data_IF_270978886496
#
_entry.id   IF_270978886496
#
_cell.length_a   1.000
_cell.length_b   1.000
_cell.length_c   1.000
_cell.angle_alpha   90.00
_cell.angle_beta   90.00
_cell.angle_gamma   90.00
#
_symmetry.space_group_name_H-M   'P 1'
#
loop_
_entity.id
_entity.type
_entity.pdbx_description
1 polymer ?
#
# COMPACT_ATOMS: atom_id res chain seq x y z
N UNK A 1 5.76 4.48 11.08
CA UNK A 1 5.67 4.64 9.74
C UNK A 1 6.49 3.75 8.70
N UNK A 2 5.93 3.16 7.59
CA UNK A 2 6.04 2.28 6.70
C UNK A 2 5.58 1.91 5.52
N UNK A 3 5.38 1.00 5.00
CA UNK A 3 4.88 0.12 3.49
C UNK A 3 4.01 -1.01 4.35
N UNK A 4 2.93 -1.31 4.20
CA UNK A 4 1.85 -2.21 4.16
C UNK A 4 1.47 -2.88 3.05
N UNK A 5 1.60 -4.42 3.07
CA UNK A 5 0.27 -5.18 2.02
C UNK A 5 -0.85 -5.10 2.78
N UNK A 6 -1.57 -4.17 1.73
CA UNK A 6 -2.98 -3.93 1.97
C UNK A 6 -4.61 -4.39 1.03
N UNK A 7 -5.37 -4.57 1.37
CA UNK A 7 -6.60 -4.84 0.53
C UNK A 7 -7.29 -3.55 0.20
N UNK A 8 -7.52 -3.17 -0.85
CA UNK A 8 -8.41 -1.66 -1.29
C UNK A 8 -10.08 -2.56 -1.94
N UNK A 9 -11.13 -2.00 -1.03
CA UNK A 9 -12.04 -2.00 -1.64
C UNK A 9 -12.59 -0.80 -2.14
N UNK A 10 -13.24 -1.01 -3.34
CA UNK A 10 -13.18 0.36 -4.46
C UNK A 10 -14.57 -0.31 -5.27
N UNK A 11 -16.22 0.31 -5.08
CA UNK A 11 -16.96 0.07 -5.51
C UNK A 11 -17.61 -1.60 -5.48
N UNK A 12 -17.42 -1.93 -4.58
CA UNK A 12 -17.29 -4.13 -3.62
C UNK A 12 -16.39 -4.42 -4.69
N UNK A 13 -15.29 -4.05 -5.33
CA UNK A 13 -14.34 -5.19 -5.55
C UNK A 13 -13.29 -4.67 -4.59
N UNK A 14 -12.83 -5.86 -4.19
CA UNK A 14 -11.70 -6.01 -3.27
C UNK A 14 -10.18 -6.13 -4.09
N UNK A 15 -8.99 -5.20 -4.30
CA UNK A 15 -8.37 -4.89 -5.08
C UNK A 15 -7.03 -5.42 -4.11
N UNK A 16 -5.95 -6.12 -4.21
CA UNK A 16 -4.64 -5.75 -3.97
C UNK A 16 -3.88 -4.31 -3.96
N UNK A 17 -3.10 -3.83 -2.89
CA UNK A 17 -2.82 -2.86 -2.70
C UNK A 17 -1.25 -2.30 -1.87
N UNK A 18 -0.46 -1.44 -2.16
CA UNK A 18 0.46 -1.25 -0.97
C UNK A 18 0.38 0.02 -0.59
N UNK A 19 0.15 0.38 0.92
CA UNK A 19 0.13 1.22 1.73
C UNK A 19 1.43 1.75 2.21
N UNK A 20 1.45 3.16 1.71
CA UNK A 20 2.74 3.97 2.41
C UNK A 20 1.79 4.75 3.78
N UNK A 21 2.08 4.57 4.68
CA UNK A 21 1.93 5.75 5.99
C UNK A 21 2.77 6.28 6.55
N UNK A 22 3.16 7.67 6.05
CA UNK A 22 4.24 8.51 6.44
C UNK A 22 3.92 10.07 6.77
N UNK A 23 5.14 10.57 6.77
CA UNK A 23 5.12 12.16 7.64
C UNK A 23 5.66 12.68 6.43
N UNK A 24 4.53 13.91 6.00
CA UNK A 24 4.93 14.71 5.26
C UNK A 24 5.64 16.11 6.05
N UNK A 25 6.78 16.16 5.88
CA UNK A 25 7.83 17.41 6.81
C UNK A 25 7.36 18.32 6.10
N UNK A 26 6.27 18.98 6.72
CA UNK A 26 5.68 20.68 6.41
C UNK A 26 6.18 21.63 7.44
N UNK A 27 6.82 23.07 6.57
CA UNK A 27 7.62 24.38 7.01
C UNK A 27 7.08 24.49 8.24
N UNK A 28 5.92 24.07 8.96
CA UNK A 28 5.19 24.12 10.02
C UNK A 28 4.66 23.15 11.07
N UNK A 29 4.63 21.80 10.61
CA UNK A 29 3.97 20.40 11.12
C UNK A 29 5.13 19.30 11.00
N UNK A 30 4.25 17.95 11.25
CA UNK A 30 4.61 16.62 10.54
C UNK A 30 2.74 16.39 10.33
N UNK A 31 2.30 16.47 9.12
CA UNK A 31 1.26 15.78 8.58
C UNK A 31 1.22 13.96 8.26
N UNK A 32 0.50 13.52 9.08
CA UNK A 32 0.40 12.06 8.89
C UNK A 32 -0.26 11.87 7.23
N UNK A 33 0.11 10.88 6.69
CA UNK A 33 0.01 10.95 5.10
C UNK A 33 -0.18 9.53 4.80
N UNK A 34 -1.26 9.01 4.39
CA UNK A 34 -1.39 7.83 3.46
C UNK A 34 -1.82 7.61 2.12
N UNK A 35 -0.74 6.64 1.53
CA UNK A 35 -0.93 6.85 -0.41
C UNK A 35 -0.99 5.26 -0.35
N UNK A 36 -2.01 5.13 -1.23
CA UNK A 36 -2.04 3.76 -2.01
C UNK A 36 -2.01 3.40 -3.19
N UNK A 37 -0.84 2.73 -3.43
CA UNK A 37 -1.26 1.93 -5.17
C UNK A 37 -1.66 0.49 -5.14
N UNK A 38 -3.21 1.37 -5.79
CA UNK A 38 -4.01 0.08 -6.38
C UNK A 38 -3.05 -1.18 -7.41
N UNK A 39 -3.27 -2.42 -7.04
CA UNK A 39 -2.54 -3.05 -8.42
C UNK A 39 -3.47 -3.17 -9.26
N UNK A 40 -3.30 -3.31 -10.73
CA UNK A 40 -3.80 -4.00 -12.17
C UNK A 40 -5.52 -2.86 -11.69
N UNK A 41 -5.49 -1.97 -11.76
CA UNK A 41 -6.26 -0.48 -11.60
C UNK A 41 -5.79 0.31 -12.37
N UNK A 42 -6.59 0.72 -13.31
CA UNK A 42 -6.75 1.82 -14.49
C UNK A 42 -7.61 2.40 -14.44
N UNK A 43 -8.03 3.18 -13.61
CA UNK A 43 -9.58 3.68 -13.73
C UNK A 43 -9.14 4.97 -12.41
N UNK A 44 -10.01 6.23 -12.57
CA UNK A 44 -10.03 7.50 -11.95
C UNK A 44 -10.94 7.60 -10.85
N UNK A 45 -10.72 7.55 -9.41
CA UNK A 45 -11.64 7.59 -9.05
C UNK A 45 -11.79 8.45 -7.28
N UNK A 46 -11.55 9.50 -8.29
CA UNK A 46 -11.20 10.96 -7.20
C UNK A 46 -12.40 11.02 -6.75
N UNK A 47 -12.42 11.25 -5.06
CA UNK A 47 -14.25 11.78 -4.63
C UNK A 47 -14.56 10.82 -4.22
N UNK A 48 -14.03 9.44 -4.67
CA UNK A 48 -14.47 8.05 -4.51
C UNK A 48 -14.40 7.90 -3.12
N UNK A 49 -15.48 7.29 -2.04
CA UNK A 49 -15.31 6.30 -0.91
C UNK A 49 -14.20 5.22 -0.95
N UNK A 50 -13.21 4.52 -0.55
CA UNK A 50 -12.24 3.40 -0.77
C UNK A 50 -12.50 3.01 0.99
N UNK A 51 -12.16 1.69 1.10
CA UNK A 51 -11.79 1.20 2.35
C UNK A 51 -10.67 0.62 2.02
N UNK A 52 -9.29 1.10 2.91
CA UNK A 52 -7.96 0.22 2.93
C UNK A 52 -7.62 -0.69 4.12
N UNK A 53 -7.36 -2.01 4.12
CA UNK A 53 -7.29 -2.61 5.08
C UNK A 53 -5.74 -3.29 4.94
N UNK A 54 -5.37 -2.87 5.69
CA UNK A 54 -3.68 -3.09 6.44
C UNK A 54 -3.87 -4.51 6.67
N UNK A 55 -3.10 -5.78 5.80
CA UNK A 55 -2.56 -6.84 6.23
C UNK A 55 -1.77 -6.79 7.25
N UNK A 56 -0.67 -6.48 6.44
CA UNK A 56 1.13 -6.95 7.14
C UNK A 56 1.97 -5.78 6.80
N UNK A 57 2.66 -5.29 7.87
CA UNK A 57 3.46 -4.42 7.45
C UNK A 57 4.91 -5.18 6.79
N UNK A 58 5.34 -4.23 5.78
CA UNK A 58 6.77 -5.24 4.39
C UNK A 58 8.00 -4.51 5.15
N UNK A 59 7.80 -3.66 5.46
CA UNK A 59 8.77 -2.83 5.70
C UNK A 59 8.87 -0.96 6.49
N UNK A 60 9.69 -0.36 7.11
CA UNK A 60 10.15 0.61 7.24
C UNK A 60 9.84 1.42 6.31
N UNK A 61 9.95 2.93 7.12
CA UNK A 61 10.35 3.90 5.60
C UNK A 61 11.11 3.71 5.85
N UNK A 62 12.32 4.66 4.34
CA UNK A 62 13.25 4.47 3.88
C UNK A 62 13.55 5.42 2.98
N UNK A 63 14.77 6.17 3.26
CA UNK A 63 15.59 7.19 2.39
C UNK A 63 16.03 6.40 0.92
N UNK A 64 15.77 7.08 -0.03
CA UNK A 64 16.34 6.76 -1.09
C UNK A 64 17.46 7.61 -1.72
N UNK A 65 19.27 7.44 -2.16
CA UNK A 65 19.54 8.00 -2.66
C UNK A 65 19.33 8.58 -4.38
N UNK A 66 18.36 8.10 -4.90
CA UNK A 66 18.29 8.10 -6.59
C UNK A 66 16.69 7.72 -6.89
N UNK A 67 16.31 8.32 -7.60
CA UNK A 67 14.78 7.40 -7.92
C UNK A 67 14.73 5.82 -8.41
N UNK A 68 16.73 5.77 -9.08
CA UNK A 68 16.17 4.53 -9.91
C UNK A 68 16.39 3.66 -8.45
N UNK A 69 16.74 3.65 -7.44
CA UNK A 69 16.85 3.27 -5.94
C UNK A 69 15.42 2.73 -5.20
N UNK A 70 14.83 3.68 -5.44
CA UNK A 70 13.42 3.75 -5.40
C UNK A 70 12.53 2.97 -5.91
N UNK A 71 12.48 2.74 -7.12
CA UNK A 71 11.52 2.62 -8.52
C UNK A 71 12.07 0.95 -7.77
N UNK A 72 13.23 0.63 -7.74
CA UNK A 72 13.54 -0.88 -7.87
C UNK A 72 13.08 -1.25 -6.41
N UNK A 73 13.09 -0.64 -5.22
CA UNK A 73 12.16 -1.13 -4.03
C UNK A 73 10.97 -1.40 -3.97
N UNK A 74 10.29 -0.43 -4.79
CA UNK A 74 8.87 -0.13 -4.86
C UNK A 74 8.47 -1.31 -6.12
N UNK A 75 9.19 -2.08 -6.79
CA UNK A 75 8.88 -3.04 -7.53
C UNK A 75 8.85 -4.56 -6.37
N UNK A 76 10.27 -4.56 -5.47
CA UNK A 76 10.58 -5.47 -4.85
C UNK A 76 9.37 -5.62 -3.62
N UNK A 77 8.56 -4.53 -3.11
CA UNK A 77 7.56 -4.64 -2.47
C UNK A 77 6.20 -4.70 -2.75
N UNK A 78 5.94 -4.24 -3.94
CA UNK A 78 5.09 -5.10 -5.08
C UNK A 78 5.08 -6.63 -5.17
N UNK A 79 6.33 -7.30 -5.21
CA UNK A 79 6.46 -9.04 -5.39
C UNK A 79 6.15 -8.93 -3.86
N UNK A 80 6.60 -8.51 -2.75
CA UNK A 80 6.30 -9.32 -1.35
C UNK A 80 5.31 -8.92 -1.00
N UNK A 81 4.08 -7.86 -1.66
CA UNK A 81 2.77 -7.37 -0.98
C UNK A 81 1.78 -8.84 -2.09
N UNK A 82 2.10 -8.87 -3.15
CA UNK A 82 1.73 -9.77 -3.68
C UNK A 82 1.68 -11.50 -3.20
N UNK A 83 2.90 -11.41 -2.89
CA UNK A 83 3.07 -13.03 -2.24
C UNK A 83 2.23 -13.03 -0.96
N UNK A 84 2.39 -12.00 0.22
CA UNK A 84 1.29 -12.02 1.04
C UNK A 84 0.40 -12.33 0.89
N UNK A 85 -0.37 -11.35 -0.11
CA UNK A 85 -2.01 -11.70 -0.18
C UNK A 85 -2.42 -12.52 -1.07
N UNK A 86 -1.45 -13.54 -1.95
CA UNK A 86 -1.77 -14.90 -2.20
C UNK A 86 -1.64 -15.98 -1.22
N UNK A 87 -0.90 -15.77 0.12
CA UNK A 87 -1.15 -16.83 0.79
C UNK A 87 -2.00 -17.26 1.40
N UNK A 88 -1.89 -18.48 1.36
CA UNK A 88 -3.30 -19.35 1.32
C UNK A 88 -3.56 -19.36 3.22
N UNK A 89 -2.95 -19.16 3.42
CA UNK A 89 -3.55 -19.39 5.35
C UNK A 89 -3.73 -18.02 5.38
N UNK A 90 -4.08 -16.84 4.87
CA UNK A 90 -3.78 -15.60 5.20
C UNK A 90 -5.52 -15.60 4.23
N UNK A 91 -5.41 -15.89 3.02
CA UNK A 91 -6.85 -15.98 2.32
C UNK A 91 -7.92 -16.41 3.05
N UNK A 92 -8.23 -17.95 3.80
CA UNK A 92 -8.98 -18.58 4.63
C UNK A 92 -9.62 -16.77 5.93
N UNK A 93 -8.55 -16.66 6.46
CA UNK A 93 -9.04 -15.85 7.49
C UNK A 93 -9.59 -14.44 6.99
N UNK A 94 -9.41 -14.15 5.85
CA UNK A 94 -10.19 -12.88 5.26
C UNK A 94 -11.60 -13.26 4.56
N UNK A 95 -11.36 -14.05 4.33
CA UNK A 95 -13.22 -14.43 4.17
C UNK A 95 -14.28 -15.03 5.02
N UNK A 96 -13.46 -14.84 6.15
CA UNK A 96 -14.66 -15.15 7.48
C UNK A 96 -15.20 -13.49 7.81
#
# INVERSE_FOLDING_TARGET
MGVYASTVMVRGMVKPGMTNIGMRPTINAHKLTIETNIFDFDEDIYYEPITVKLIRRIRNEKKFASLDILKRQLQQDKETTLKILNDPELKIRMTE
#
